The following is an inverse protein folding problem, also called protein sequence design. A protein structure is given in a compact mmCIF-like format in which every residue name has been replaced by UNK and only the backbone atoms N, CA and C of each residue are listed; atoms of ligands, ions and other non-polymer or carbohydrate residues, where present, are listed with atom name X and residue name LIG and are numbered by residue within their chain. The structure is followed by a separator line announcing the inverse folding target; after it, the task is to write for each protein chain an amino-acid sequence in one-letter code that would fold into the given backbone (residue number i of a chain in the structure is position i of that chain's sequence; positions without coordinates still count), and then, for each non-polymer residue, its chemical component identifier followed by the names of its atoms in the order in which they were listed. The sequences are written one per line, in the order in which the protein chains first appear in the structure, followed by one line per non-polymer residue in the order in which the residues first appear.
data_IF_314331797982
#
_entry.id   IF_314331797982
#
_cell.length_a   1.000
_cell.length_b   1.000
_cell.length_c   1.000
_cell.angle_alpha   90.00
_cell.angle_beta   90.00
_cell.angle_gamma   90.00
#
_symmetry.space_group_name_H-M   'P 1'
#
loop_
_entity.id
_entity.type
_entity.pdbx_description
1 polymer ?
#
# COMPACT_ATOMS: atom_id res chain seq x y z
N UNK A 1 6.90 -3.43 -22.38
CA UNK A 1 5.90 -3.82 -21.17
C UNK A 1 6.96 -3.35 -19.88
N UNK A 2 6.55 -2.48 -19.00
CA UNK A 2 7.59 -2.17 -17.73
C UNK A 2 7.31 -3.55 -16.55
N UNK A 3 8.87 -3.60 -15.89
CA UNK A 3 8.52 -5.06 -15.01
C UNK A 3 7.52 -4.56 -13.87
N UNK A 4 7.26 -3.51 -13.56
CA UNK A 4 6.17 -2.88 -12.57
C UNK A 4 5.08 -3.97 -13.42
N UNK A 5 4.42 -3.42 -14.28
CA UNK A 5 3.60 -3.75 -15.17
C UNK A 5 3.15 -5.43 -14.97
N UNK A 6 4.43 -6.56 -15.64
CA UNK A 6 4.33 -7.48 -15.54
C UNK A 6 4.24 -8.08 -14.28
N UNK A 7 4.18 -7.45 -12.89
CA UNK A 7 4.65 -8.08 -11.41
C UNK A 7 3.11 -7.44 -11.46
N UNK A 8 2.00 -6.42 -11.45
CA UNK A 8 0.93 -6.59 -10.99
C UNK A 8 0.08 -7.32 -12.07
N UNK A 9 0.23 -8.37 -13.11
CA UNK A 9 0.18 -8.76 -13.81
C UNK A 9 0.07 -10.82 -12.91
N UNK A 10 0.72 -10.19 -11.92
CA UNK A 10 1.25 -11.52 -11.40
C UNK A 10 2.27 -12.37 -12.22
N UNK A 11 2.65 -11.84 -13.22
CA UNK A 11 3.51 -12.99 -14.16
C UNK A 11 4.95 -12.30 -14.33
N UNK A 12 5.83 -10.97 -13.83
CA UNK A 12 6.66 -10.99 -13.21
C UNK A 12 6.78 -10.84 -12.22
N UNK A 13 8.39 -10.74 -11.52
CA UNK A 13 8.88 -10.68 -10.20
C UNK A 13 9.46 -9.53 -9.54
N UNK A 14 9.39 -9.24 -8.27
CA UNK A 14 9.87 -8.10 -8.03
C UNK A 14 11.67 -8.47 -7.70
N UNK A 15 12.39 -7.77 -7.04
CA UNK A 15 13.91 -7.89 -6.96
C UNK A 15 14.05 -9.21 -6.16
N UNK A 16 13.58 -9.49 -4.72
CA UNK A 16 13.58 -10.52 -4.07
C UNK A 16 13.24 -11.64 -4.83
N UNK A 17 12.75 -12.18 -6.14
CA UNK A 17 12.28 -12.81 -6.50
C UNK A 17 10.40 -13.77 -6.54
N UNK A 18 9.58 -12.55 -5.96
CA UNK A 18 8.19 -13.03 -4.85
C UNK A 18 7.75 -12.06 -6.19
N UNK A 19 6.45 -13.25 -6.27
CA UNK A 19 5.62 -12.33 -7.11
C UNK A 19 4.05 -11.79 -6.12
N UNK A 20 3.41 -10.58 -6.63
CA UNK A 20 2.63 -10.11 -6.14
C UNK A 20 1.55 -10.68 -5.24
N UNK A 21 1.11 -12.32 -6.08
CA UNK A 21 0.47 -13.06 -5.26
C UNK A 21 0.77 -13.52 -3.92
N UNK A 22 2.43 -14.24 -3.74
CA UNK A 22 3.00 -14.47 -2.68
C UNK A 22 2.98 -13.29 -1.43
N UNK A 23 2.87 -12.02 -1.89
CA UNK A 23 3.33 -11.49 -0.97
C UNK A 23 1.85 -11.20 -0.17
N UNK A 24 0.42 -11.27 -0.93
CA UNK A 24 -0.64 -10.93 -0.45
C UNK A 24 -1.09 -12.01 0.31
N UNK A 25 0.00 -13.24 0.38
CA UNK A 25 -0.55 -14.67 0.97
C UNK A 25 0.08 -14.48 2.84
N UNK A 26 1.00 -13.39 2.89
CA UNK A 26 1.77 -13.27 3.90
C UNK A 26 1.21 -12.87 4.97
N UNK A 27 1.67 -13.35 6.14
CA UNK A 27 1.03 -12.89 7.60
C UNK A 27 1.24 -11.60 7.80
N UNK A 28 0.94 -10.99 8.91
CA UNK A 28 1.42 -9.62 9.76
C UNK A 28 2.76 -9.17 9.86
N UNK A 29 3.10 -10.70 10.82
CA UNK A 29 4.66 -10.65 11.02
C UNK A 29 5.64 -10.39 9.71
N UNK A 30 5.26 -11.53 8.65
CA UNK A 30 6.05 -11.54 7.31
C UNK A 30 6.04 -9.80 6.90
N UNK A 31 4.87 -9.20 6.77
CA UNK A 31 4.84 -7.51 6.43
C UNK A 31 5.52 -6.59 7.59
N UNK A 32 5.79 -7.06 8.64
CA UNK A 32 6.15 -6.03 9.78
C UNK A 32 8.11 -6.45 9.36
N UNK A 33 8.59 -7.60 9.45
CA UNK A 33 9.71 -8.13 9.26
C UNK A 33 9.98 -7.77 7.95
N UNK A 34 9.78 -7.69 6.89
CA UNK A 34 9.54 -7.07 5.37
C UNK A 34 9.81 -6.43 5.07
N UNK A 35 10.65 -5.22 4.48
CA UNK A 35 10.36 -3.93 4.17
C UNK A 35 10.28 -3.48 2.69
N UNK A 36 11.27 -4.28 1.74
CA UNK A 36 11.56 -3.83 0.62
C UNK A 36 9.61 -4.07 -0.57
N UNK A 37 9.13 -4.91 0.18
CA UNK A 37 8.04 -4.98 -0.87
C UNK A 37 7.16 -4.00 -1.00
N UNK A 38 6.81 -2.91 -0.20
CA UNK A 38 6.21 -2.01 -0.12
C UNK A 38 6.39 -0.82 -1.12
N UNK A 39 7.20 -0.94 -1.76
CA UNK A 39 7.85 -0.10 -2.71
C UNK A 39 7.76 -1.06 -3.95
N UNK A 40 7.19 -1.93 -4.22
CA UNK A 40 6.45 -2.58 -5.24
C UNK A 40 5.14 -2.93 -5.14
N UNK A 41 4.36 -2.71 -3.85
CA UNK A 41 3.26 -2.68 -4.34
C UNK A 41 2.48 -1.42 -4.33
N UNK A 42 3.36 -0.20 -3.65
CA UNK A 42 2.63 0.81 -3.76
C UNK A 42 4.08 2.16 -4.24
N UNK A 43 4.65 1.79 -5.70
CA UNK A 43 5.52 2.75 -6.48
C UNK A 43 5.11 3.87 -6.62
N UNK A 44 6.08 4.92 -6.82
CA UNK A 44 6.09 6.33 -6.90
C UNK A 44 7.56 6.51 -7.57
N UNK A 45 6.83 7.92 -8.61
CA UNK A 45 8.12 8.42 -9.88
C UNK A 45 9.16 8.93 -9.12
N UNK A 46 9.15 9.23 -7.93
CA UNK A 46 10.46 8.97 -7.11
C UNK A 46 11.48 7.69 -6.81
N UNK A 47 12.75 7.60 -6.88
CA UNK A 47 13.31 6.80 -6.82
C UNK A 47 13.52 6.17 -5.22
N UNK A 48 13.29 5.38 -4.67
CA UNK A 48 13.32 5.14 -3.02
C UNK A 48 14.52 5.15 -2.30
N UNK A 49 14.65 6.24 -1.38
CA UNK A 49 16.03 6.47 -0.70
C UNK A 49 16.35 5.16 0.16
N UNK A 50 15.36 3.62 0.34
CA UNK A 50 15.69 2.86 1.03
C UNK A 50 15.77 1.10 0.21
N UNK A 51 15.20 1.43 -0.85
CA UNK A 51 15.21 0.30 -1.70
C UNK A 51 15.69 0.37 -3.25
N UNK A 52 17.16 0.56 -3.75
CA UNK A 52 17.41 0.78 -5.41
C UNK A 52 17.26 -0.05 -5.96
N UNK A 53 16.61 -0.47 -5.79
CA UNK A 53 16.08 -1.76 -6.52
C UNK A 53 14.42 -2.01 -7.09
N UNK A 54 14.00 -0.96 -6.22
CA UNK A 54 12.30 -0.61 -6.22
C UNK A 54 12.00 0.01 -7.78
N UNK A 55 11.34 -0.42 -8.27
CA UNK A 55 10.65 0.30 -10.09
C UNK A 55 10.16 1.58 -9.59
N UNK A 56 10.57 2.20 -10.39
CA UNK A 56 9.89 3.79 -10.64
C UNK A 56 8.93 3.65 -11.08
N UNK A 57 7.44 4.49 -10.37
CA UNK A 57 6.05 4.54 -11.60
C UNK A 57 6.03 5.64 -12.53
N UNK A 58 6.74 5.35 -13.22
CA UNK A 58 6.86 5.91 -15.17
C UNK A 58 5.88 6.62 -15.14
N UNK A 59 5.38 7.55 -15.99
CA UNK A 59 4.35 8.33 -16.64
C UNK A 59 3.56 7.16 -17.85
N UNK A 60 4.04 5.99 -18.34
CA UNK A 60 3.55 5.38 -18.69
C UNK A 60 2.71 4.16 -17.90
N UNK A 61 3.41 3.71 -16.77
CA UNK A 61 2.75 3.29 -16.31
C UNK A 61 1.63 3.69 -15.26
N UNK A 62 1.95 4.56 -15.08
CA UNK A 62 0.61 5.98 -14.64
C UNK A 62 -0.86 5.32 -15.57
N UNK A 63 -0.43 5.80 -17.09
CA UNK A 63 -0.89 5.30 -17.72
C UNK A 63 -2.17 3.76 -18.05
N UNK A 64 -1.25 3.13 -17.92
CA UNK A 64 -1.39 2.00 -18.01
C UNK A 64 -2.09 1.73 -17.01
N UNK A 65 -1.84 2.16 -15.38
CA UNK A 65 -2.90 1.42 -14.53
C UNK A 65 -4.13 2.18 -14.84
N UNK A 66 -4.24 3.45 -15.07
CA UNK A 66 -5.52 4.85 -15.24
C UNK A 66 -6.75 4.27 -16.14
N UNK A 67 -5.83 3.22 -17.59
CA UNK A 67 -6.52 2.32 -18.40
C UNK A 67 -7.33 1.30 -18.10
N UNK A 68 -6.85 0.52 -16.85
CA UNK A 68 -6.70 -1.18 -17.09
C UNK A 68 -7.14 -1.09 -15.87
N UNK A 69 -8.63 -1.82 -15.52
CA UNK A 69 -9.50 -1.99 -14.61
C UNK A 69 -8.53 -3.41 -13.53
N UNK A 70 -8.22 -4.00 -14.66
CA UNK A 70 -7.49 -5.44 -13.74
C UNK A 70 -6.28 -4.84 -12.92
N UNK A 71 -5.02 -3.73 -13.56
CA UNK A 71 -4.44 -3.42 -12.36
C UNK A 71 -4.66 -2.69 -11.47
N UNK A 72 -5.89 -1.66 -11.26
CA UNK A 72 -6.28 -1.09 -10.11
C UNK A 72 -7.00 -2.56 -9.28
N UNK A 73 -8.03 -3.34 -9.75
CA UNK A 73 -8.20 -4.02 -8.71
C UNK A 73 -6.69 -4.96 -8.10
N UNK A 74 -5.64 -5.34 -8.95
CA UNK A 74 -4.57 -5.54 -8.02
C UNK A 74 -4.16 -4.61 -6.95
N UNK A 75 -4.32 -3.50 -7.39
CA UNK A 75 -3.47 -2.83 -6.41
C UNK A 75 -4.75 -2.39 -5.17
N UNK A 76 -5.62 -2.45 -5.70
CA UNK A 76 -6.76 -2.56 -4.30
C UNK A 76 -6.95 -3.82 -3.64
N UNK A 77 -6.33 -5.16 -4.20
CA UNK A 77 -5.94 -6.36 -3.44
C UNK A 77 -5.08 -6.15 -2.71
N UNK A 78 -3.86 -5.52 -2.93
CA UNK A 78 -2.51 -4.67 -2.27
C UNK A 78 -3.17 -3.93 -1.04
N UNK A 79 -4.05 -3.12 -1.53
CA UNK A 79 -4.22 -2.22 -0.36
C UNK A 79 -5.62 -2.78 0.88
N UNK A 80 -6.36 -3.62 0.51
CA UNK A 80 -7.05 -4.21 1.36
C UNK A 80 -5.96 -5.34 2.36
N UNK A 81 -4.83 -5.74 1.87
CA UNK A 81 -4.00 -6.41 2.80
C UNK A 81 -3.30 -5.47 3.10
N UNK A 82 -2.86 -4.38 2.82
CA UNK A 82 -1.99 -3.48 4.27
C UNK A 82 -3.08 -2.91 5.11
N UNK A 83 -4.60 -2.66 4.68
CA UNK A 83 -5.46 -2.50 5.42
C UNK A 83 -5.50 -2.94 6.62
N UNK A 84 -5.42 -4.67 6.21
CA UNK A 84 -5.50 -5.55 7.28
C UNK A 84 -4.61 -5.79 8.25
N UNK A 85 -3.03 -5.39 7.80
CA UNK A 85 -2.39 -5.26 8.70
C UNK A 85 -1.90 -3.77 9.54
N UNK A 86 -2.62 -2.67 9.23
CA UNK A 86 -2.88 -1.87 9.66
C UNK A 86 -3.60 -1.93 10.91
N UNK A 87 -4.52 -3.06 11.28
CA UNK A 87 -5.68 -3.32 12.20
C UNK A 87 -6.82 -2.41 11.34
N UNK A 88 -7.11 -1.71 9.96
CA UNK A 88 -8.36 -1.39 9.45
C UNK A 88 -8.71 -2.08 8.43
N UNK A 89 -10.03 -2.16 7.93
CA UNK A 89 -10.82 -2.34 6.82
C UNK A 89 -11.76 -1.15 5.70
N UNK A 90 -11.67 -1.62 4.66
CA UNK A 90 -12.17 -0.79 3.56
C UNK A 90 -13.85 -1.45 3.48
N UNK A 91 -14.63 -0.63 3.57
CA UNK A 91 -16.33 -1.00 3.40
C UNK A 91 -17.08 0.41 2.85
N UNK A 92 -18.04 -0.23 1.79
CA UNK A 92 -18.76 0.64 1.26
C UNK A 92 -17.88 2.13 0.84
N UNK A 93 -16.67 1.78 0.69
CA UNK A 93 -15.91 2.96 0.36
C UNK A 93 -15.42 4.11 1.60
N UNK A 94 -15.33 3.60 2.93
CA UNK A 94 -14.74 4.30 4.02
C UNK A 94 -13.72 3.00 4.74
N UNK A 95 -12.60 4.10 4.68
CA UNK A 95 -12.14 3.15 5.83
C UNK A 95 -12.63 3.35 7.25
N UNK A 96 -12.17 1.82 8.08
CA UNK A 96 -12.42 1.46 9.36
C UNK A 96 -11.49 0.90 10.36
N UNK A 97 -11.61 0.54 11.63
CA UNK A 97 -10.79 0.25 12.29
C UNK A 97 -11.33 -1.75 12.15
N UNK A 98 -10.68 -2.18 11.86
CA UNK A 98 -11.00 -3.37 11.94
C UNK A 98 -10.51 -4.56 13.01
N UNK A 99 -11.47 -5.43 13.08
CA UNK A 99 -11.04 -6.51 14.45
C UNK A 99 -9.72 -6.61 15.28
N UNK A 100 -9.08 -6.47 14.42
CA UNK A 100 -7.38 -7.00 14.86
C UNK A 100 -6.98 -5.48 15.17
N UNK A 101 -7.88 -4.62 15.26
CA UNK A 101 -6.89 -2.77 15.52
C UNK A 101 -6.43 -2.88 16.76
N UNK A 102 -6.96 -3.29 17.98
CA UNK A 102 -6.40 -3.11 19.23
C UNK A 102 -4.91 -4.12 18.53
N UNK A 103 -5.13 -4.67 18.45
CA UNK A 103 -3.86 -5.82 18.05
C UNK A 103 -2.44 -5.08 17.58
N UNK A 104 -3.35 -4.40 16.32
CA UNK A 104 -1.72 -3.70 15.49
C UNK A 104 -1.82 -2.34 15.71
N UNK A 105 -2.26 -1.71 17.05
CA UNK A 105 -2.45 -0.20 17.25
C UNK A 105 -1.36 -0.13 18.15
N UNK A 106 -0.09 -0.93 18.53
CA UNK A 106 1.01 -0.60 19.68
C UNK A 106 2.55 -0.80 18.41
N UNK A 107 2.06 -1.62 17.44
CA UNK A 107 3.50 -1.37 16.43
C UNK A 107 3.22 -0.84 15.64
N UNK A 108 1.98 -0.23 14.80
CA UNK A 108 1.83 0.56 13.76
C UNK A 108 1.53 2.04 14.06
N UNK A 109 0.52 2.27 14.97
CA UNK A 109 -0.11 3.58 15.81
C UNK A 109 0.69 4.30 17.39
N UNK A 110 1.29 3.46 17.66
CA UNK A 110 1.21 4.37 19.32
C UNK A 110 2.46 5.17 19.39
N UNK A 111 3.45 5.19 18.27
CA UNK A 111 4.23 6.33 18.14
C UNK A 111 4.46 6.24 16.32
N UNK A 112 4.97 7.49 15.93
CA UNK A 112 5.93 7.84 14.82
C UNK A 112 6.94 6.77 14.43
N UNK A 113 6.73 5.63 13.47
CA UNK A 113 7.58 5.11 12.50
C UNK A 113 7.52 4.67 11.57
N UNK A 114 8.55 3.62 10.49
CA UNK A 114 8.11 3.36 9.60
C UNK A 114 7.06 3.13 8.94
N UNK A 115 6.28 2.46 9.30
CA UNK A 115 4.92 2.29 9.17
C UNK A 115 4.30 3.29 8.55
N UNK A 116 3.92 4.49 9.39
CA UNK A 116 3.67 6.08 9.01
C UNK A 116 4.49 6.61 7.47
N UNK A 117 5.65 6.26 7.14
CA UNK A 117 5.86 6.27 6.10
C UNK A 117 5.50 5.53 5.21
N UNK A 118 5.03 3.75 5.70
CA UNK A 118 4.51 3.66 4.41
C UNK A 118 3.28 3.72 4.27
N UNK A 119 2.42 4.89 5.24
CA UNK A 119 0.57 4.96 4.63
C UNK A 119 0.96 6.63 3.64
N UNK A 120 2.12 7.16 4.22
CA UNK A 120 2.51 8.19 3.04
C UNK A 120 2.68 7.76 1.50
N UNK A 121 3.70 6.54 1.36
CA UNK A 121 3.67 6.25 -0.10
C UNK A 121 2.23 5.48 -0.41
N UNK A 122 1.34 5.01 0.18
CA UNK A 122 0.10 3.91 -0.14
C UNK A 122 -0.80 5.34 -0.92
N UNK A 123 -0.77 6.36 0.19
CA UNK A 123 -2.21 7.49 0.04
C UNK A 123 -1.29 8.25 -1.86
N UNK A 124 0.31 8.70 -1.72
CA UNK A 124 0.56 8.80 -3.17
C UNK A 124 0.52 8.02 -4.41
N UNK A 125 0.58 7.04 -4.03
CA UNK A 125 0.57 5.74 -5.19
C UNK A 125 -0.64 5.46 -5.39
N UNK A 126 -1.78 5.24 -4.45
CA UNK A 126 -3.29 5.33 -5.06
C UNK A 126 -3.75 6.52 -6.01
N UNK A 127 -3.47 7.70 -5.31
CA UNK A 127 -3.81 8.95 -6.18
C UNK A 127 -3.11 8.64 -7.62
N UNK A 128 -2.06 8.45 -7.80
CA UNK A 128 -1.23 8.00 -9.17
C UNK A 128 -1.53 7.20 -10.06
N UNK A 129 -2.36 5.68 -9.39
CA UNK A 129 -2.58 5.16 -10.01
C UNK A 129 -4.21 5.00 -10.59
N UNK A 130 -4.46 6.21 -9.98
CA UNK A 130 -6.41 6.47 -10.34
C UNK A 130 -7.23 5.59 -9.49
N UNK A 131 -6.76 5.60 -8.14
CA UNK A 131 -7.47 4.74 -7.12
C UNK A 131 -7.69 6.30 -5.72
N UNK A 132 -7.60 7.70 -6.55
CA UNK A 132 -8.31 8.41 -5.93
C UNK A 132 -9.01 8.46 -4.28
N UNK A 133 -10.44 7.78 -5.06
CA UNK A 133 -11.01 7.42 -3.57
C UNK A 133 -10.76 6.44 -2.41
N UNK A 134 -10.31 5.53 -2.57
CA UNK A 134 -9.38 4.54 -1.82
C UNK A 134 -8.48 5.57 -0.98
N UNK A 135 -7.29 6.58 -1.51
CA UNK A 135 -6.50 7.27 -0.87
C UNK A 135 -7.47 8.30 0.05
N UNK A 136 -8.50 9.06 -0.85
CA UNK A 136 -9.36 9.83 0.34
C UNK A 136 -9.73 9.42 1.04
N UNK A 137 -10.03 7.85 1.25
CA UNK A 137 -10.70 7.02 2.53
C UNK A 137 -10.04 6.89 3.77
N UNK A 138 -8.94 6.22 3.17
CA UNK A 138 -7.90 6.07 4.02
C UNK A 138 -7.35 7.89 4.79
N UNK A 139 -7.05 8.29 4.05
CA UNK A 139 -6.88 10.02 4.44
C UNK A 139 -7.72 10.47 5.42
N UNK A 140 -9.08 10.41 5.14
CA UNK A 140 -10.18 10.87 5.99
C UNK A 140 -10.17 9.84 7.39
N UNK A 141 -10.25 8.81 7.26
CA UNK A 141 -9.70 8.27 8.90
C UNK A 141 -8.75 8.55 9.27
N UNK A 142 -7.32 8.74 8.82
CA UNK A 142 -6.17 9.13 9.55
C UNK A 142 -6.53 10.65 10.05
N UNK A 143 -7.07 11.76 9.02
CA UNK A 143 -7.62 12.74 9.61
C UNK A 143 -8.68 12.95 10.87
N UNK A 144 -9.74 11.95 10.96
CA UNK A 144 -11.07 12.05 12.27
C UNK A 144 -9.61 11.28 13.13
N UNK A 145 -9.22 10.57 13.03
CA UNK A 145 -8.15 9.85 14.33
C UNK A 145 -7.36 10.70 14.92
N UNK A 146 -6.58 11.46 14.16
CA UNK A 146 -5.07 12.26 14.70
C UNK A 146 -6.21 13.30 15.38
N UNK A 147 -7.56 13.83 14.60
CA UNK A 147 -8.24 14.53 15.87
C UNK A 147 -8.89 14.29 16.87
N UNK A 148 -9.22 12.71 17.23
CA UNK A 148 -9.72 12.35 18.33
C UNK A 148 -8.99 12.11 19.11
N UNK A 149 -7.72 11.04 18.92
CA UNK A 149 -7.12 10.83 19.77
C UNK A 149 -5.32 11.45 19.88
N UNK A 150 -5.23 12.66 18.90
CA UNK A 150 -4.09 13.11 18.93
C UNK A 150 -2.86 12.22 19.26
N UNK A 151 -2.62 11.19 18.12
CA UNK A 151 -1.67 10.79 17.79
C UNK A 151 -0.31 11.25 18.35
N UNK A 152 0.74 10.79 18.57
CA UNK A 152 1.40 12.01 19.47
C UNK A 152 2.37 12.53 17.83
#
# INVERSE_FOLDING_TARGET
MSQLIDFYRGQGRDSENRRIGDIWEWTDADLEDVHDYIQWLFPLPEPSRFNPHAPLLTKDDIAAFRSDELRRAAMRKSFDRILTFLGLTLAAGEVAESTNFSQRSPEVWDFPNHNWLRVTRILRSLTLAGLEPEAQALFAWLDQSYRRRRFP
#
